data_IF_898528259010
#
_entry.id   IF_898528259010
#
_cell.length_a   1.000
_cell.length_b   1.000
_cell.length_c   1.000
_cell.angle_alpha   90.00
_cell.angle_beta   90.00
_cell.angle_gamma   90.00
#
_symmetry.space_group_name_H-M   'P 1'
#
loop_
_entity.id
_entity.type
_entity.pdbx_description
1 polymer ?
#
# COMPACT_ATOMS: atom_id res chain seq x y z
N UNK A 1 37.67 11.52 -28.62
CA UNK A 1 37.08 11.76 -27.38
C UNK A 1 35.69 11.34 -27.38
N UNK A 2 35.34 10.37 -27.35
CA UNK A 2 33.56 9.73 -27.49
C UNK A 2 33.34 10.11 -25.91
N UNK A 3 32.22 10.98 -25.69
CA UNK A 3 31.64 11.84 -24.48
C UNK A 3 30.92 10.43 -23.91
N UNK A 4 31.05 9.96 -22.68
CA UNK A 4 31.04 9.40 -21.81
C UNK A 4 29.35 9.77 -21.53
N UNK A 5 27.94 8.86 -22.19
CA UNK A 5 26.95 9.50 -21.85
C UNK A 5 26.76 9.20 -19.97
N UNK A 6 26.26 10.85 -19.74
CA UNK A 6 26.07 11.14 -18.32
C UNK A 6 25.07 9.96 -17.68
N UNK A 7 25.51 9.57 -16.86
CA UNK A 7 24.81 8.67 -15.98
C UNK A 7 23.55 9.84 -15.49
N UNK A 8 22.38 8.93 -15.83
CA UNK A 8 21.22 10.09 -16.06
C UNK A 8 20.70 9.72 -14.16
N UNK A 9 20.81 10.81 -12.96
CA UNK A 9 19.99 10.30 -11.80
C UNK A 9 19.21 9.26 -11.88
N UNK A 10 19.45 8.52 -11.18
CA UNK A 10 17.87 7.39 -10.93
C UNK A 10 16.62 8.13 -9.96
N UNK A 11 17.21 8.61 -9.16
CA UNK A 11 16.16 9.98 -9.09
C UNK A 11 16.00 11.45 -9.09
N UNK A 12 15.26 12.00 -8.96
CA UNK A 12 14.75 13.54 -9.39
C UNK A 12 13.92 14.04 -8.28
N UNK A 13 14.37 15.43 -7.68
CA UNK A 13 13.90 15.86 -6.87
C UNK A 13 13.09 17.16 -7.72
N UNK A 14 11.76 17.33 -7.89
CA UNK A 14 10.84 18.51 -8.39
C UNK A 14 9.77 18.61 -7.25
N UNK A 15 10.69 20.12 -6.45
CA UNK A 15 10.28 20.88 -5.69
C UNK A 15 8.83 21.42 -6.32
N UNK A 16 8.74 22.01 -7.46
CA UNK A 16 7.31 22.52 -8.12
C UNK A 16 6.12 21.85 -7.48
N UNK A 17 6.19 20.75 -6.89
CA UNK A 17 4.88 19.75 -6.74
C UNK A 17 4.40 20.26 -5.56
N UNK A 18 5.66 20.83 -4.38
CA UNK A 18 4.91 21.26 -3.29
C UNK A 18 4.10 22.04 -2.97
N UNK A 19 3.79 23.25 -4.06
CA UNK A 19 2.51 23.83 -4.21
C UNK A 19 1.50 23.51 -4.61
N UNK A 20 1.26 21.74 -4.89
CA UNK A 20 -0.07 21.12 -4.82
C UNK A 20 -0.77 20.94 -3.30
N UNK A 21 0.60 20.98 -2.58
CA UNK A 21 0.26 20.23 -1.19
C UNK A 21 0.10 21.80 -0.30
N UNK A 22 0.67 23.26 -0.63
CA UNK A 22 0.55 24.21 0.15
C UNK A 22 -0.51 25.13 -0.16
N UNK A 23 -1.30 24.84 -1.61
CA UNK A 23 -2.77 24.92 -1.76
C UNK A 23 -3.78 24.60 -0.64
N UNK A 24 -3.42 23.37 -0.52
CA UNK A 24 -4.42 22.90 0.56
C UNK A 24 -3.68 22.88 2.36
N UNK A 25 -2.87 24.34 2.63
CA UNK A 25 -2.39 23.77 3.57
C UNK A 25 -2.12 22.84 4.22
N UNK A 26 -1.36 22.16 3.44
CA UNK A 26 -0.73 20.21 3.77
C UNK A 26 0.71 20.47 3.36
N UNK A 27 0.94 19.34 4.24
CA UNK A 27 2.67 18.88 3.72
C UNK A 27 2.67 17.77 3.60
N UNK A 28 3.14 17.28 2.10
CA UNK A 28 3.04 15.59 1.96
C UNK A 28 4.40 15.26 1.08
N UNK A 29 4.43 14.07 0.76
CA UNK A 29 5.69 13.67 -0.44
C UNK A 29 4.75 12.90 -1.75
N UNK A 30 4.73 13.15 -2.68
CA UNK A 30 4.70 12.07 -3.78
C UNK A 30 5.63 11.43 -4.36
N UNK A 31 5.88 10.15 -4.79
CA UNK A 31 7.10 9.58 -5.42
C UNK A 31 6.31 9.02 -6.22
N UNK A 32 7.07 9.05 -7.82
CA UNK A 32 6.63 8.34 -8.81
C UNK A 32 7.65 7.86 -9.00
N UNK A 33 7.54 6.68 -9.79
CA UNK A 33 8.28 5.27 -11.09
C UNK A 33 7.87 5.70 -11.48
N UNK A 34 8.70 5.63 -13.06
CA UNK A 34 8.66 5.52 -14.52
C UNK A 34 9.46 4.21 -14.79
N UNK A 35 8.68 3.04 -15.47
CA UNK A 35 8.87 1.66 -15.36
C UNK A 35 9.79 1.58 -16.64
N UNK A 36 9.29 2.16 -17.37
CA UNK A 36 10.15 2.09 -19.00
C UNK A 36 11.30 2.80 -18.79
N UNK A 37 11.75 4.17 -18.06
CA UNK A 37 12.98 4.74 -18.20
C UNK A 37 13.51 3.94 -16.55
N UNK A 38 13.39 3.30 -15.82
CA UNK A 38 13.81 3.02 -14.60
C UNK A 38 14.03 4.59 -13.78
N UNK A 39 13.35 4.72 -13.66
CA UNK A 39 13.26 6.84 -13.51
C UNK A 39 12.23 6.93 -12.18
N UNK A 40 13.04 7.31 -10.65
CA UNK A 40 12.02 8.38 -10.06
C UNK A 40 12.06 9.25 -10.12
N UNK A 41 11.06 9.90 -9.73
CA UNK A 41 10.58 11.72 -9.25
C UNK A 41 10.70 11.59 -7.73
N UNK A 42 10.31 12.50 -7.17
CA UNK A 42 9.37 13.10 -5.57
C UNK A 42 9.44 14.47 -5.61
N UNK A 43 8.60 15.30 -4.94
CA UNK A 43 9.00 16.85 -4.41
C UNK A 43 9.80 16.73 -2.79
N UNK A 44 10.33 15.28 -2.27
CA UNK A 44 10.81 15.69 -1.13
C UNK A 44 11.48 14.53 -1.06
N UNK A 45 12.78 14.32 -1.36
CA UNK A 45 13.39 12.77 -1.49
C UNK A 45 13.28 12.49 0.74
N UNK A 46 13.81 13.40 1.49
CA UNK A 46 13.92 13.49 2.76
C UNK A 46 12.63 12.40 3.49
N UNK A 47 11.30 13.10 2.71
CA UNK A 47 10.13 12.56 3.13
C UNK A 47 9.87 11.44 2.60
N UNK A 48 9.95 11.29 1.40
CA UNK A 48 9.96 9.55 0.49
C UNK A 48 10.63 8.79 1.16
N UNK A 49 12.14 8.64 2.01
CA UNK A 49 12.40 7.06 2.50
C UNK A 49 11.97 7.76 4.12
N UNK A 50 11.30 8.38 4.70
CA UNK A 50 10.78 8.90 5.80
C UNK A 50 9.68 7.42 6.25
N UNK A 51 10.14 6.68 7.23
CA UNK A 51 8.87 5.78 7.57
C UNK A 51 8.02 5.86 8.20
N UNK A 52 6.89 5.50 7.91
CA UNK A 52 5.69 5.89 9.05
C UNK A 52 4.39 4.63 8.73
N UNK A 53 3.30 4.15 9.79
CA UNK A 53 2.43 3.52 10.05
C UNK A 53 2.17 3.26 8.26
N UNK A 54 1.99 2.46 8.23
CA UNK A 54 1.27 1.85 6.70
C UNK A 54 -0.50 1.64 6.34
N UNK A 55 -1.26 1.67 8.10
CA UNK A 55 -2.07 1.60 8.35
C UNK A 55 -3.15 0.84 6.95
N UNK A 56 -4.35 0.82 6.71
CA UNK A 56 -4.90 0.21 5.65
C UNK A 56 -3.48 0.10 4.08
N UNK A 57 -2.71 0.11 3.85
CA UNK A 57 -2.50 0.19 2.69
C UNK A 57 -1.75 -1.72 3.31
N UNK A 58 -1.68 -1.67 4.42
CA UNK A 58 -1.14 -3.03 4.89
C UNK A 58 -2.28 -4.07 4.43
N UNK A 59 -3.10 -3.98 3.69
CA UNK A 59 -3.91 -5.02 3.51
C UNK A 59 -3.46 -5.35 2.03
N UNK A 60 -2.96 -4.75 1.33
CA UNK A 60 -2.20 -5.66 0.21
C UNK A 60 -1.45 -6.56 0.69
N UNK A 61 -0.02 -6.63 1.59
CA UNK A 61 0.93 -7.84 2.15
C UNK A 61 -0.25 -8.70 2.49
N UNK A 62 -0.90 -7.89 3.41
CA UNK A 62 -2.04 -8.91 4.31
C UNK A 62 -2.80 -10.13 3.44
N UNK A 63 -3.69 -9.50 2.05
CA UNK A 63 -4.08 -10.21 1.31
C UNK A 63 -3.38 -11.54 0.42
N UNK A 64 -2.08 -10.44 0.23
CA UNK A 64 -1.01 -11.76 -0.56
C UNK A 64 -0.61 -13.19 0.25
N UNK A 65 -0.78 -12.91 1.55
CA UNK A 65 -0.50 -13.81 3.18
C UNK A 65 -1.45 -14.54 3.16
N UNK A 66 -2.73 -13.90 3.26
CA UNK A 66 -3.84 -14.86 3.35
C UNK A 66 -4.38 -15.74 2.48
N UNK A 67 -3.85 -15.59 1.01
CA UNK A 67 -4.47 -16.23 -0.12
C UNK A 67 -3.31 -17.56 -0.11
N UNK A 68 -1.97 -16.71 -0.12
CA UNK A 68 -0.85 -17.83 0.04
C UNK A 68 -1.07 -18.92 0.83
N UNK A 69 -1.64 -18.69 2.33
CA UNK A 69 -1.79 -19.89 3.26
C UNK A 69 -2.74 -20.86 3.02
N UNK A 70 -3.63 -20.01 2.39
CA UNK A 70 -5.33 -20.62 2.06
C UNK A 70 -6.09 -20.01 3.15
N UNK A 71 -6.04 -19.31 4.40
CA UNK A 71 -6.68 -18.73 4.79
C UNK A 71 -7.92 -18.14 4.21
N UNK A 72 -7.76 -17.10 3.03
CA UNK A 72 -8.60 -16.94 2.15
C UNK A 72 -8.38 -17.99 1.05
N UNK A 73 -9.76 -18.52 0.41
CA UNK A 73 -9.33 -19.18 -0.36
C UNK A 73 -9.49 -18.76 -1.57
N UNK A 74 -10.17 -17.72 -1.70
CA UNK A 74 -10.58 -17.03 -3.37
C UNK A 74 -10.83 -16.00 -3.08
N UNK A 75 -11.16 -15.30 -4.04
CA UNK A 75 -11.97 -13.72 -3.93
C UNK A 75 -13.11 -13.68 -3.57
N UNK A 76 -13.93 -14.70 -3.74
CA UNK A 76 -14.88 -14.82 -3.74
C UNK A 76 -15.43 -15.14 -2.17
N UNK A 77 -14.82 -15.99 -1.57
CA UNK A 77 -15.20 -16.36 -0.23
C UNK A 77 -15.69 -15.29 0.83
N UNK A 78 -16.96 -15.61 1.21
CA UNK A 78 -17.54 -14.88 1.68
C UNK A 78 -17.44 -14.47 3.81
N UNK A 79 -16.78 -13.77 4.44
CA UNK A 79 -16.69 -13.45 5.53
C UNK A 79 -17.57 -12.60 6.12
N UNK A 80 -18.24 -13.06 6.99
CA UNK A 80 -19.68 -13.10 7.79
C UNK A 80 -19.76 -11.40 8.46
N UNK A 81 -20.53 -10.74 8.68
CA UNK A 81 -20.42 -9.53 9.24
C UNK A 81 -20.73 -10.24 11.15
N UNK A 82 -19.95 -9.99 11.98
CA UNK A 82 -20.05 -9.99 13.38
C UNK A 82 -21.29 -9.74 13.94
N UNK A 83 -21.94 -9.24 13.66
CA UNK A 83 -23.44 -8.03 14.05
C UNK A 83 -22.90 -7.40 15.05
N UNK A 84 -21.22 -6.65 14.98
CA UNK A 84 -21.60 -5.19 16.02
C UNK A 84 -20.99 -4.40 14.91
N UNK A 85 -21.70 -3.82 15.54
CA UNK A 85 -22.58 -2.31 14.48
C UNK A 85 -21.28 -1.03 14.95
N UNK A 86 -20.15 -0.45 13.94
CA UNK A 86 -18.98 0.33 14.06
C UNK A 86 -19.69 1.51 13.39
N UNK A 87 -18.85 2.72 13.44
CA UNK A 87 -18.97 3.51 13.01
C UNK A 87 -18.76 3.67 11.44
N UNK A 88 -18.27 3.12 10.52
CA UNK A 88 -17.89 2.49 9.24
C UNK A 88 -18.77 2.10 8.74
N UNK A 89 -20.58 2.81 8.16
CA UNK A 89 -21.47 1.91 8.13
C UNK A 89 -21.12 0.77 6.82
N UNK A 90 -20.67 1.11 6.16
CA UNK A 90 -19.44 0.14 5.16
C UNK A 90 -19.49 -1.81 5.16
N UNK A 91 -18.66 -1.13 7.00
CA UNK A 91 -18.19 -2.58 7.27
C UNK A 91 -19.20 -3.30 8.13
N UNK A 92 -20.29 -2.66 8.49
CA UNK A 92 -21.49 -3.37 8.87
C UNK A 92 -22.29 -4.69 8.10
N UNK A 93 -22.08 -4.92 7.24
CA UNK A 93 -22.01 -6.00 6.50
C UNK A 93 -20.95 -7.26 6.04
N UNK A 94 -21.60 -7.92 5.21
CA UNK A 94 -20.72 -9.10 4.92
C UNK A 94 -19.63 -8.42 3.87
N UNK A 95 -18.69 -9.58 3.66
CA UNK A 95 -17.84 -8.92 2.59
C UNK A 95 -17.21 -10.06 1.60
N UNK A 96 -16.60 -9.57 0.71
CA UNK A 96 -15.73 -10.91 0.20
C UNK A 96 -14.29 -10.12 -0.09
N UNK A 97 -13.02 -10.32 -0.24
CA UNK A 97 -11.84 -10.07 -0.35
C UNK A 97 -12.06 -8.72 -0.96
N UNK A 98 -12.41 -8.42 -2.14
CA UNK A 98 -12.69 -7.57 -3.01
C UNK A 98 -13.33 -5.86 -2.10
N UNK A 99 -14.42 -6.08 -1.77
CA UNK A 99 -15.54 -5.17 -1.08
C UNK A 99 -14.26 -4.91 0.18
N UNK A 100 -13.86 -5.88 1.21
CA UNK A 100 -13.19 -5.67 2.25
C UNK A 100 -11.84 -4.69 1.71
N UNK A 101 -11.14 -5.32 0.54
CA UNK A 101 -10.17 -4.06 0.38
C UNK A 101 -10.58 -3.32 -0.16
N UNK A 102 -11.81 -2.64 -1.29
CA UNK A 102 -12.38 -1.52 -1.12
C UNK A 102 -13.15 -0.39 0.06
N UNK A 103 -13.72 -0.95 0.83
CA UNK A 103 -14.07 -0.44 2.01
C UNK A 103 -13.19 -0.28 3.07
N UNK A 104 -11.80 -0.66 3.09
CA UNK A 104 -11.00 -0.77 4.04
C UNK A 104 -11.14 -1.51 5.31
N UNK A 105 -12.41 -2.73 5.23
CA UNK A 105 -12.98 -3.03 6.43
C UNK A 105 -11.80 -3.88 7.62
N UNK A 106 -11.60 -3.34 8.05
CA UNK A 106 -10.34 -3.40 9.54
C UNK A 106 -10.84 -4.80 10.07
N UNK A 107 -11.83 -5.34 10.43
CA UNK A 107 -12.72 -6.41 10.94
C UNK A 107 -11.75 -7.76 10.24
N UNK A 108 -12.23 -7.35 8.83
CA UNK A 108 -12.31 -8.82 8.43
C UNK A 108 -10.22 -8.79 8.34
N UNK A 109 -9.53 -7.78 8.02
CA UNK A 109 -8.70 -7.38 8.07
C UNK A 109 -7.67 -8.39 9.17
N UNK A 110 -8.53 -8.11 10.64
CA UNK A 110 -7.60 -8.28 11.65
C UNK A 110 -7.83 -9.70 11.59
N UNK A 111 -9.10 -10.52 11.05
CA UNK A 111 -9.49 -11.77 10.81
C UNK A 111 -8.38 -12.60 10.20
N UNK A 112 -8.16 -12.20 9.43
CA UNK A 112 -6.52 -13.19 8.39
C UNK A 112 -5.31 -12.94 9.12
N UNK A 113 -5.11 -11.37 10.13
CA UNK A 113 -3.79 -11.69 10.84
C UNK A 113 -3.68 -12.71 11.84
N UNK A 114 -4.69 -12.33 12.48
CA UNK A 114 -5.18 -13.50 13.60
C UNK A 114 -5.37 -15.16 13.04
N UNK A 115 -5.58 -15.62 12.02
CA UNK A 115 -5.24 -16.99 11.22
C UNK A 115 -3.97 -17.18 10.74
N UNK A 116 -3.62 -16.33 10.25
CA UNK A 116 -1.83 -15.99 9.91
C UNK A 116 -0.94 -16.36 10.94
N UNK A 117 -1.58 -15.62 12.12
CA UNK A 117 -0.56 -15.66 13.42
C UNK A 117 0.60 -15.05 13.15
N UNK A 118 1.69 -14.78 14.21
CA UNK A 118 2.21 -13.68 14.29
C UNK A 118 3.45 -14.91 13.97
N UNK A 119 4.43 -16.17 13.72
CA UNK A 119 5.37 -16.37 13.29
C UNK A 119 5.49 -16.05 12.00
N UNK A 120 4.09 -16.26 11.00
CA UNK A 120 4.33 -16.78 9.73
C UNK A 120 3.64 -15.52 9.18
N UNK A 121 3.37 -14.64 9.42
CA UNK A 121 3.24 -12.96 9.57
C UNK A 121 4.87 -12.32 9.02
N UNK A 122 5.34 -12.85 10.32
CA UNK A 122 6.78 -12.32 10.08
C UNK A 122 7.67 -12.47 9.49
N UNK A 123 7.73 -14.16 9.04
CA UNK A 123 8.37 -14.46 8.22
C UNK A 123 8.20 -14.16 6.86
N UNK A 124 6.79 -14.11 5.96
CA UNK A 124 6.32 -13.42 4.95
C UNK A 124 6.81 -11.71 4.73
N UNK A 125 6.91 -10.86 5.79
CA UNK A 125 6.86 -9.79 5.31
C UNK A 125 8.46 -9.79 5.83
N UNK A 126 9.38 -10.66 6.09
CA UNK A 126 10.67 -10.40 5.89
C UNK A 126 11.16 -10.87 4.26
N UNK A 127 10.18 -12.01 3.89
CA UNK A 127 10.06 -12.97 2.43
C UNK A 127 9.95 -11.42 1.57
N UNK A 128 8.88 -10.77 1.92
CA UNK A 128 8.75 -9.46 0.93
C UNK A 128 9.70 -8.15 0.76
N UNK A 129 10.45 -8.24 2.36
CA UNK A 129 11.48 -6.89 2.35
C UNK A 129 10.21 -5.62 2.56
N UNK A 130 9.17 -5.75 3.30
CA UNK A 130 8.49 -5.13 3.72
C UNK A 130 8.53 -4.23 4.42
N UNK A 131 9.34 -2.82 4.70
CA UNK A 131 9.21 -1.83 5.65
C UNK A 131 10.45 -2.08 6.41
N UNK A 132 10.82 -1.87 7.22
CA UNK A 132 11.28 -2.20 8.92
C UNK A 132 10.74 -4.08 9.30
N UNK A 133 10.20 -4.62 8.91
CA UNK A 133 9.52 -6.42 9.07
C UNK A 133 9.49 -6.08 10.38
N UNK A 134 9.24 -5.16 10.80
CA UNK A 134 8.87 -5.33 12.81
C UNK A 134 7.36 -5.58 13.08
N UNK A 135 6.84 -6.32 13.52
CA UNK A 135 5.66 -6.65 13.72
C UNK A 135 5.16 -6.77 15.18
N UNK A 136 6.11 -5.96 16.19
CA UNK A 136 5.81 -5.35 17.24
C UNK A 136 4.86 -5.20 17.72
N UNK A 137 4.23 -5.53 18.80
CA UNK A 137 2.71 -5.44 18.93
C UNK A 137 1.37 -6.59 18.83
N UNK A 138 0.12 -6.33 18.61
CA UNK A 138 -0.56 -7.55 18.59
C UNK A 138 -0.15 -7.86 17.05
N UNK A 139 -0.04 -9.64 16.74
CA UNK A 139 -0.92 -9.50 15.48
C UNK A 139 -1.61 -9.17 14.49
N UNK A 140 -2.98 -8.38 15.06
CA UNK A 140 -4.09 -7.90 14.67
C UNK A 140 -4.37 -7.03 14.76
N UNK A 141 -2.95 -6.06 14.99
CA UNK A 141 -3.31 -4.64 15.29
C UNK A 141 -1.71 -3.72 14.62
N UNK A 142 -0.88 -4.23 14.99
CA UNK A 142 0.78 -3.78 14.43
C UNK A 142 0.61 -2.96 13.33
N UNK A 143 0.10 -2.97 12.22
CA UNK A 143 0.13 -1.81 11.06
C UNK A 143 -0.91 -0.76 10.94
N UNK A 144 -1.06 -0.90 12.34
CA UNK A 144 -2.08 0.41 12.81
C UNK A 144 -1.64 1.04 14.12
N UNK A 145 -1.05 0.40 14.88
CA UNK A 145 -0.74 0.76 16.30
C UNK A 145 0.91 0.05 16.89
N UNK A 146 1.28 -0.74 15.78
CA UNK A 146 2.65 -1.45 15.98
C UNK A 146 3.93 -1.08 16.19
N UNK A 147 4.78 -1.48 15.59
CA UNK A 147 6.60 -1.15 15.36
C UNK A 147 6.54 -1.20 14.07
N UNK A 148 5.70 -1.82 12.96
CA UNK A 148 5.97 -1.80 11.79
C UNK A 148 6.16 -0.21 10.61
N UNK A 149 7.06 -0.08 10.20
CA UNK A 149 7.38 1.39 9.46
C UNK A 149 7.75 0.92 8.07
N UNK A 150 6.96 1.80 6.86
CA UNK A 150 7.74 1.59 5.67
C UNK A 150 7.81 2.89 4.86
N UNK A 151 8.60 3.53 4.06
CA UNK A 151 8.73 4.77 3.76
C UNK A 151 7.96 4.18 2.54
N UNK A 152 7.72 5.84 1.44
CA UNK A 152 7.21 5.70 -0.31
C UNK A 152 8.11 5.07 -0.84
N UNK A 153 9.27 5.41 -0.57
CA UNK A 153 10.26 4.07 -1.46
C UNK A 153 10.11 3.01 -1.55
N UNK A 154 9.64 2.26 -0.21
CA UNK A 154 10.04 1.02 0.17
C UNK A 154 8.40 0.73 -0.35
N UNK A 155 7.06 1.28 0.13
CA UNK A 155 5.69 0.63 -1.11
C UNK A 155 6.03 0.73 -2.72
N UNK A 156 6.78 1.29 -3.30
CA UNK A 156 7.33 1.59 -4.74
C UNK A 156 8.31 0.20 -4.83
N UNK A 157 9.12 -0.19 -3.84
CA UNK A 157 9.96 -1.15 -4.35
C UNK A 157 8.56 -2.52 -4.28
N UNK A 158 8.24 -2.65 -3.14
CA UNK A 158 7.23 -3.82 -2.88
C UNK A 158 5.99 -3.68 -4.12
N UNK A 159 5.30 -2.84 -4.76
CA UNK A 159 4.44 -2.98 -5.14
C UNK A 159 5.29 -3.14 -6.58
N UNK A 160 6.05 -2.99 -7.40
CA UNK A 160 7.00 -3.15 -8.35
C UNK A 160 7.62 -4.91 -7.90
N UNK A 161 7.95 -5.10 -6.94
CA UNK A 161 7.77 -6.82 -6.94
C UNK A 161 6.06 -7.22 -7.14
N UNK A 162 5.10 -6.91 -6.62
CA UNK A 162 4.20 -7.42 -6.60
C UNK A 162 3.50 -7.22 -8.44
N UNK A 163 3.69 -6.41 -9.35
CA UNK A 163 3.34 -5.94 -10.66
C UNK A 163 3.66 -7.01 -11.11
N UNK A 164 5.38 -6.69 -10.89
CA UNK A 164 6.09 -8.46 -11.95
C UNK A 164 6.07 -10.03 -11.44
N UNK A 165 5.09 -9.98 -10.59
CA UNK A 165 4.96 -11.17 -9.89
C UNK A 165 6.54 -11.90 -8.97
N UNK A 166 6.64 -11.63 -8.56
CA UNK A 166 8.24 -11.49 -7.93
C UNK A 166 8.30 -11.77 -6.52
N UNK A 167 6.77 -11.66 -5.78
CA UNK A 167 6.65 -11.54 -4.51
C UNK A 167 7.16 -13.48 -4.08
N UNK A 168 7.59 -13.80 -2.57
CA UNK A 168 7.72 -14.89 -2.45
C UNK A 168 6.53 -15.91 -1.87
N UNK A 169 5.14 -15.63 -2.94
CA UNK A 169 3.91 -16.30 -3.21
C UNK A 169 3.65 -16.45 -4.41
N UNK A 170 2.78 -17.29 -4.27
CA UNK A 170 1.65 -17.90 -5.78
C UNK A 170 1.61 -16.14 -6.75
N UNK A 171 1.82 -17.37 -8.07
CA UNK A 171 1.41 -15.76 -9.03
C UNK A 171 -0.24 -15.96 -8.79
N UNK A 172 -0.84 -16.79 -8.69
CA UNK A 172 -2.28 -16.92 -8.08
C UNK A 172 -2.24 -15.69 -6.85
N UNK A 173 -1.83 -15.97 -5.91
CA UNK A 173 -2.20 -14.93 -5.19
C UNK A 173 -1.91 -13.26 -5.18
N UNK A 174 -0.89 -13.03 -6.40
CA UNK A 174 -0.41 -11.53 -6.55
C UNK A 174 -1.96 -11.24 -7.87
N UNK A 175 -2.04 -12.36 -8.14
CA UNK A 175 -2.98 -11.56 -9.86
C UNK A 175 -4.43 -11.58 -8.85
N UNK A 176 -4.61 -11.70 -7.71
CA UNK A 176 -6.16 -11.91 -7.26
C UNK A 176 -5.98 -10.33 -6.36
N UNK A 177 -4.55 -10.24 -5.80
CA UNK A 177 -4.58 -9.03 -4.55
C UNK A 177 -4.28 -7.75 -5.85
N UNK A 178 -4.26 -7.92 -7.43
CA UNK A 178 -4.00 -6.82 -8.25
C UNK A 178 -5.29 -6.60 -8.52
N UNK A 179 -6.26 -7.76 -8.94
CA UNK A 179 -7.49 -7.54 -9.35
C UNK A 179 -8.49 -6.72 -8.40
N UNK A 180 -7.95 -7.24 -7.01
CA UNK A 180 -8.95 -6.70 -5.44
C UNK A 180 -8.49 -4.88 -5.66
N UNK A 181 -7.40 -4.72 -5.76
CA UNK A 181 -6.62 -3.25 -6.19
C UNK A 181 -7.47 -2.22 -7.19
N UNK A 182 -7.92 -2.91 -8.15
CA UNK A 182 -8.41 -2.09 -9.21
C UNK A 182 -9.44 -1.21 -8.13
N UNK A 183 -9.12 -0.18 -8.65
CA UNK A 183 -9.69 1.36 -8.15
C UNK A 183 -10.52 2.28 -9.21
N UNK A 184 -9.66 2.23 -10.23
CA UNK A 184 -10.38 2.98 -11.52
C UNK A 184 -9.71 2.43 -12.81
N UNK A 185 -10.36 2.35 -13.87
CA UNK A 185 -10.30 2.31 -15.02
C UNK A 185 -11.03 2.79 -16.52
N UNK A 186 -10.59 3.61 -17.29
CA UNK A 186 -10.90 4.31 -18.22
C UNK A 186 -10.64 4.15 -19.51
N UNK A 187 -10.58 4.45 -20.88
CA UNK A 187 -10.24 4.50 -21.68
C UNK A 187 -8.59 4.95 -22.43
N UNK A 188 -8.00 5.50 -21.19
CA UNK A 188 -6.42 6.42 -21.16
C UNK A 188 -5.84 5.68 -20.20
N UNK A 189 -6.58 5.02 -19.10
CA UNK A 189 -6.00 4.57 -17.98
C UNK A 189 -6.39 3.29 -17.07
N UNK A 190 -5.60 2.63 -16.19
CA UNK A 190 -5.91 1.99 -15.74
C UNK A 190 -5.35 2.26 -14.02
N UNK A 191 -6.07 2.29 -12.57
CA UNK A 191 -5.62 2.78 -11.49
C UNK A 191 -5.92 1.56 -10.72
N UNK A 192 -4.59 0.98 -10.27
CA UNK A 192 -4.58 -0.27 -9.17
C UNK A 192 -4.15 0.27 -7.96
N UNK A 193 -4.69 0.38 -6.87
CA UNK A 193 -3.96 1.25 -5.51
C UNK A 193 -4.57 1.03 -4.55
N UNK A 194 -4.32 1.47 -3.04
CA UNK A 194 -4.70 1.33 -2.04
C UNK A 194 -4.54 2.55 -1.12
N UNK A 195 -6.03 3.16 -0.72
CA UNK A 195 -5.26 4.14 0.72
C UNK A 195 -5.33 3.52 1.71
N UNK A 196 -4.43 4.65 2.47
CA UNK A 196 -4.41 4.29 3.60
C UNK A 196 -4.66 5.65 5.28
N UNK A 197 -4.96 5.56 6.21
CA UNK A 197 -5.52 6.33 7.21
C UNK A 197 -4.51 5.92 8.66
N UNK A 198 -3.38 6.60 9.05
CA UNK A 198 -3.30 6.20 10.14
C UNK A 198 -3.36 7.67 10.85
N UNK A 199 -4.15 7.06 12.21
CA UNK A 199 -5.03 8.11 13.17
C UNK A 199 -4.29 7.66 14.31
N UNK A 200 -3.73 6.14 14.98
CA UNK A 200 -3.18 5.93 16.09
C UNK A 200 -2.08 6.64 16.62
N UNK A 201 -1.36 6.92 16.25
CA UNK A 201 -0.15 7.86 16.62
C UNK A 201 0.54 8.43 15.78
N UNK A 202 1.15 9.61 16.19
CA UNK A 202 1.56 10.78 15.27
C UNK A 202 2.95 10.42 14.51
N UNK A 203 3.18 11.20 13.37
CA UNK A 203 1.65 12.35 12.66
C UNK A 203 0.70 11.09 12.30
N UNK A 204 -0.76 12.10 12.11
CA UNK A 204 -1.72 11.40 11.64
C UNK A 204 -1.15 11.92 9.85
N UNK A 205 -1.50 10.54 9.10
CA UNK A 205 -1.24 10.46 8.19
C UNK A 205 -2.13 9.71 7.07
N UNK A 206 -2.25 10.69 5.80
CA UNK A 206 -3.45 9.65 4.50
C UNK A 206 -2.36 8.90 3.68
N UNK A 207 -2.43 8.27 2.92
CA UNK A 207 -1.43 7.17 2.12
C UNK A 207 -2.40 7.13 0.98
N UNK A 208 -2.12 6.98 -0.40
CA UNK A 208 -2.19 6.34 -1.22
C UNK A 208 -1.01 5.91 -2.20
N UNK A 209 -1.21 4.40 -2.67
CA UNK A 209 -0.44 3.58 -3.27
C UNK A 209 -0.45 3.19 -3.99
N UNK A 210 0.36 2.66 -5.14
CA UNK A 210 -0.24 1.89 -6.17
C UNK A 210 0.46 2.32 -7.51
N UNK A 211 0.04 1.84 -9.11
CA UNK A 211 -0.08 1.93 -9.78
C UNK A 211 -0.93 2.73 -10.76
N UNK A 212 -0.53 3.21 -12.12
CA UNK A 212 -1.22 3.37 -13.55
C UNK A 212 -0.58 2.86 -14.74
N UNK A 213 -1.38 1.89 -14.98
CA UNK A 213 -1.00 1.79 -16.30
C UNK A 213 -1.41 2.10 -17.23
N UNK A 214 -1.21 2.18 -18.43
CA UNK A 214 -1.09 3.04 -19.73
C UNK A 214 -0.62 2.37 -20.84
N UNK A 215 -1.28 2.45 -22.07
CA UNK A 215 -0.87 1.83 -23.28
C UNK A 215 0.40 1.25 -23.50
N UNK A 216 1.95 1.70 -23.35
CA UNK A 216 3.30 1.52 -23.37
C UNK A 216 3.49 1.58 -21.71
N UNK A 217 3.56 1.66 -21.06
CA UNK A 217 4.22 2.18 -19.29
C UNK A 217 3.53 2.00 -18.47
N UNK A 218 4.00 1.90 -17.29
CA UNK A 218 3.94 2.11 -15.99
C UNK A 218 4.17 2.83 -15.17
N UNK A 219 3.11 3.89 -14.13
CA UNK A 219 3.61 4.36 -13.77
C UNK A 219 3.43 4.23 -12.06
N UNK A 220 4.43 3.45 -11.12
CA UNK A 220 4.33 3.44 -9.78
C UNK A 220 3.72 4.57 -8.99
N UNK A 221 3.01 4.82 -7.67
CA UNK A 221 3.21 6.07 -7.02
C UNK A 221 2.95 5.67 -5.38
N UNK A 222 3.26 6.40 -4.55
CA UNK A 222 2.64 6.30 -3.66
C UNK A 222 3.24 7.86 -2.81
N UNK A 223 2.00 8.01 -2.48
CA UNK A 223 1.91 9.35 -1.29
C UNK A 223 1.60 9.38 -0.52
N UNK A 224 1.96 10.19 1.00
CA UNK A 224 1.71 10.03 1.93
C UNK A 224 1.66 11.95 2.15
N UNK A 225 0.45 12.78 3.16
CA UNK A 225 0.30 13.77 3.51
C UNK A 225 -0.48 13.96 5.02
N UNK A 226 -0.25 14.76 5.72
CA UNK A 226 -0.65 15.21 7.00
C UNK A 226 -1.91 15.32 6.96
N UNK A 227 -2.53 14.86 7.96
CA UNK A 227 -4.22 14.78 7.84
C UNK A 227 -4.58 14.30 9.53
N UNK A 228 -4.59 15.94 9.96
CA UNK A 228 -4.29 16.64 11.19
C UNK A 228 -5.97 16.17 11.84
N UNK A 229 -7.09 16.31 10.95
CA UNK A 229 -8.67 16.39 11.36
C UNK A 229 -8.46 14.95 11.01
N UNK A 230 -9.62 14.27 12.23
CA UNK A 230 -10.19 12.88 11.49
C UNK A 230 -11.64 12.88 11.15
N UNK A 231 -12.20 13.93 11.12
CA UNK A 231 -13.42 14.19 10.12
C UNK A 231 -13.53 13.55 8.82
N UNK A 232 -14.19 12.79 8.37
CA UNK A 232 -14.59 11.83 7.50
C UNK A 232 -16.07 11.77 7.84
#
# INVERSE_FOLDING_TARGET
IIGMPAVAKEWQENKSWNAHFTEHKSQGVVVLWNENKQQGFTNNLKRANQAFLPASTFKIPNSLIALDLGVVKDEHQVFKWDGQTRDIAAWNRDHDLITAMKYSVVPVYQEFARQIGEARMSKMLHAFDYGNEDISGNVDSFWLDGGIRISATQQIAFLRKLYHNKLHVSERSQRIVKQAMLTEANGDYIIRAKTGYSTRIEPKIGWWVGWVELDDNVWFFAMNMDMPTSDG
#
